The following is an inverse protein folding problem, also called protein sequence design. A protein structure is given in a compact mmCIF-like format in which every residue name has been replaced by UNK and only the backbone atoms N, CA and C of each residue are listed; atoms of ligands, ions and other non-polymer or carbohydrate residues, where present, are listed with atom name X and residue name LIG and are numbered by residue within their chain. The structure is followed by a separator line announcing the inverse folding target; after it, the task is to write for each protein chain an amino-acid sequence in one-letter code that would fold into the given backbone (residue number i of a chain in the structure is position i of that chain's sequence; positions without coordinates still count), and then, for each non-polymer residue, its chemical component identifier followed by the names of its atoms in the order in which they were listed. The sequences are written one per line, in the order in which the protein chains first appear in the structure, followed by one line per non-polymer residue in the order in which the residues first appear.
data_IF_150829777092
#
_entry.id   IF_150829777092
#
_cell.length_a   1.000
_cell.length_b   1.000
_cell.length_c   1.000
_cell.angle_alpha   90.00
_cell.angle_beta   90.00
_cell.angle_gamma   90.00
#
_symmetry.space_group_name_H-M   'P 1'
#
loop_
_entity.id
_entity.type
_entity.pdbx_description
1 polymer ?
#
# COMPACT_ATOMS: atom_id res chain seq x y z
N UNK A 1 -12.33 -43.84 16.50
CA UNK A 1 -13.00 -42.71 17.61
C UNK A 1 -11.48 -42.79 18.50
N UNK A 2 -11.46 -43.66 20.19
CA UNK A 2 -10.81 -43.96 20.89
C UNK A 2 -9.63 -43.92 20.95
N UNK A 3 -8.78 -44.05 19.83
CA UNK A 3 -7.52 -43.54 19.83
C UNK A 3 -7.22 -42.27 19.99
N UNK A 4 -7.87 -41.62 18.98
CA UNK A 4 -7.73 -40.26 18.56
C UNK A 4 -7.91 -39.38 20.00
N UNK A 5 -9.42 -39.86 20.92
CA UNK A 5 -9.35 -39.46 22.36
C UNK A 5 -8.17 -39.56 23.39
N UNK A 6 -7.49 -40.89 23.57
CA UNK A 6 -6.76 -41.39 24.16
C UNK A 6 -5.59 -40.59 23.51
N UNK A 7 -4.96 -40.06 22.24
CA UNK A 7 -4.33 -38.97 22.41
C UNK A 7 -4.25 -37.67 22.28
N UNK A 8 -5.42 -37.10 22.37
CA UNK A 8 -5.63 -35.53 22.34
C UNK A 8 -5.71 -36.04 23.89
N UNK A 9 -5.69 -36.88 25.16
CA UNK A 9 -5.77 -36.72 26.35
C UNK A 9 -4.38 -36.62 26.64
N UNK A 10 -3.86 -36.76 26.19
CA UNK A 10 -2.34 -37.00 26.82
C UNK A 10 -1.59 -35.38 26.45
N UNK A 11 -1.96 -34.44 25.64
CA UNK A 11 -1.54 -32.58 24.88
C UNK A 11 -2.14 -32.44 25.85
N UNK A 12 -0.59 -32.36 26.77
CA UNK A 12 -0.70 -30.84 27.41
C UNK A 12 -0.08 -29.53 27.01
N UNK A 13 -0.89 -28.27 27.34
CA UNK A 13 -0.41 -26.94 26.55
C UNK A 13 0.66 -26.44 26.83
N UNK A 14 1.44 -26.17 26.63
CA UNK A 14 3.18 -25.41 26.96
C UNK A 14 2.67 -23.97 26.41
N UNK A 15 2.78 -23.18 26.75
CA UNK A 15 2.88 -21.94 26.44
C UNK A 15 4.44 -21.52 26.03
N UNK A 16 4.51 -21.02 24.23
CA UNK A 16 5.70 -21.28 23.62
C UNK A 16 6.39 -19.60 24.37
N UNK A 17 7.49 -20.14 25.13
CA UNK A 17 8.05 -18.84 25.64
C UNK A 17 9.04 -18.60 24.21
N UNK A 18 8.54 -17.75 23.26
CA UNK A 18 9.58 -17.01 21.89
C UNK A 18 11.29 -16.52 22.20
N UNK A 19 11.60 -16.81 21.28
CA UNK A 19 12.92 -16.92 21.01
C UNK A 19 13.00 -15.16 20.18
N UNK A 20 14.44 -14.95 20.46
CA UNK A 20 14.77 -13.82 19.54
C UNK A 20 14.79 -13.74 17.84
N UNK A 21 13.69 -13.42 17.48
CA UNK A 21 13.34 -13.77 15.68
C UNK A 21 12.47 -14.44 15.91
N UNK A 22 11.68 -14.93 16.90
CA UNK A 22 10.30 -15.36 17.03
C UNK A 22 9.40 -15.19 18.39
N UNK A 23 9.36 -14.13 18.02
CA UNK A 23 8.19 -13.34 19.39
C UNK A 23 7.18 -14.44 19.43
N UNK A 24 6.85 -14.66 21.35
CA UNK A 24 5.68 -15.92 21.41
C UNK A 24 4.48 -14.88 20.88
N UNK A 25 4.08 -13.76 20.63
CA UNK A 25 3.26 -12.81 20.13
C UNK A 25 4.07 -11.63 19.51
N UNK A 26 3.30 -11.40 17.86
CA UNK A 26 3.63 -10.27 17.19
C UNK A 26 2.07 -9.73 16.53
N UNK A 27 2.03 -8.48 16.86
CA UNK A 27 0.97 -7.88 16.52
C UNK A 27 1.01 -7.14 14.89
N UNK A 28 0.51 -7.78 14.35
CA UNK A 28 0.65 -7.35 12.23
C UNK A 28 -0.41 -6.39 12.36
N UNK A 29 -0.14 -5.06 11.82
CA UNK A 29 -1.08 -4.09 11.73
C UNK A 29 -1.54 -4.41 10.06
N UNK A 30 -2.34 -4.95 9.49
CA UNK A 30 -2.74 -5.06 7.84
C UNK A 30 -3.68 -4.48 7.72
N UNK A 31 -3.98 -2.81 7.46
CA UNK A 31 -4.74 -2.25 6.28
C UNK A 31 -5.10 -2.31 5.29
N UNK A 32 -5.16 -1.19 4.62
CA UNK A 32 -5.16 -1.81 3.14
C UNK A 32 -6.14 0.18 2.93
N UNK A 33 -6.18 0.43 1.37
CA UNK A 33 -7.03 1.73 0.93
C UNK A 33 -8.53 1.09 0.45
N UNK A 34 -8.82 1.47 -0.72
CA UNK A 34 -9.97 1.11 -1.12
C UNK A 34 -10.37 1.05 -3.20
N UNK A 35 -11.73 0.72 -3.47
CA UNK A 35 -11.84 1.11 -5.21
C UNK A 35 -12.76 1.23 -5.52
N UNK A 36 -13.45 2.14 -6.90
CA UNK A 36 -15.03 2.20 -7.33
C UNK A 36 -15.72 1.62 -7.73
N UNK A 37 -15.11 0.58 -8.20
CA UNK A 37 -16.20 -0.57 -9.16
C UNK A 37 -15.80 -2.06 -8.46
N UNK A 38 -16.34 -1.50 -7.12
CA UNK A 38 -17.33 -2.72 -6.38
C UNK A 38 -16.44 -4.29 -6.35
N UNK A 39 -15.62 -4.22 -5.87
CA UNK A 39 -15.14 -5.77 -5.08
C UNK A 39 -14.47 -5.17 -3.32
N UNK A 40 -14.77 -5.63 -2.52
CA UNK A 40 -15.02 -5.21 -1.34
C UNK A 40 -13.50 -5.59 -1.09
N UNK A 41 -12.96 -4.93 0.25
CA UNK A 41 -12.29 -4.46 0.99
C UNK A 41 -10.99 -4.38 0.80
N UNK A 42 -10.50 -3.68 -0.27
CA UNK A 42 -9.21 -3.03 -0.23
C UNK A 42 -8.88 -1.92 1.02
N UNK A 43 -9.89 -1.86 1.78
CA UNK A 43 -9.56 -1.72 3.03
C UNK A 43 -8.74 -0.63 3.96
N UNK A 44 -9.16 0.96 4.56
CA UNK A 44 -9.20 1.69 5.78
C UNK A 44 -7.58 2.51 6.38
N UNK A 45 -6.51 1.67 6.29
CA UNK A 45 -5.61 2.25 7.27
C UNK A 45 -3.69 1.94 6.39
N UNK A 46 -3.79 1.01 5.98
CA UNK A 46 -2.33 1.36 4.97
C UNK A 46 -1.67 0.93 3.56
N UNK A 47 -0.67 1.11 3.36
CA UNK A 47 0.29 1.89 2.14
C UNK A 47 0.91 0.40 1.68
N UNK A 48 0.94 -0.53 2.76
CA UNK A 48 1.63 -1.67 2.20
C UNK A 48 0.79 -2.30 0.74
N UNK A 49 1.91 -2.43 -0.18
CA UNK A 49 1.85 -2.63 -1.68
C UNK A 49 0.96 -1.54 -2.54
N UNK A 50 0.93 -0.31 -1.64
CA UNK A 50 0.49 0.55 -2.53
C UNK A 50 1.59 1.29 -3.84
N UNK A 51 3.05 2.00 -3.50
CA UNK A 51 3.74 1.29 -4.24
C UNK A 51 4.12 0.23 -5.43
N UNK A 52 3.32 -1.13 -4.68
CA UNK A 52 3.39 -2.43 -5.70
C UNK A 52 2.09 -2.93 -6.52
N UNK A 53 1.54 -1.73 -6.75
CA UNK A 53 0.34 -1.76 -7.89
C UNK A 53 0.88 -2.17 -9.00
N UNK A 54 0.60 -3.46 -9.64
CA UNK A 54 1.55 -3.32 -11.28
C UNK A 54 0.94 -2.41 -12.05
N UNK A 55 1.47 -1.56 -13.01
CA UNK A 55 1.48 -0.67 -14.05
C UNK A 55 0.54 -1.41 -14.99
N UNK A 56 0.38 -2.71 -15.36
CA UNK A 56 -0.79 -2.89 -16.07
C UNK A 56 -1.97 -3.00 -15.42
N UNK A 57 -2.88 -3.10 -13.92
CA UNK A 57 -3.47 -2.67 -13.28
C UNK A 57 -4.18 -1.19 -13.08
N UNK A 58 -2.77 -0.09 -13.36
CA UNK A 58 -3.05 1.57 -13.95
C UNK A 58 -3.29 1.91 -14.81
N UNK A 59 -2.50 1.47 -16.29
CA UNK A 59 -3.09 1.18 -17.12
C UNK A 59 -4.54 0.85 -17.97
N UNK A 60 -5.51 -0.39 -17.48
CA UNK A 60 -6.40 -0.33 -17.50
C UNK A 60 -7.62 1.05 -16.78
N UNK A 61 -6.71 0.96 -15.24
CA UNK A 61 -7.78 2.21 -14.53
C UNK A 61 -7.93 3.62 -15.22
N UNK A 62 -6.45 4.03 -16.08
CA UNK A 62 -6.57 5.14 -16.89
C UNK A 62 -6.92 5.02 -18.18
N UNK A 63 -7.66 3.87 -18.90
CA UNK A 63 -8.18 2.92 -19.86
C UNK A 63 -9.78 3.78 -19.25
N UNK A 64 -10.33 2.94 -18.70
CA UNK A 64 -11.68 2.95 -18.18
C UNK A 64 -12.01 4.45 -17.37
N UNK A 65 -11.06 5.63 -17.23
CA UNK A 65 -11.17 6.96 -16.53
C UNK A 65 -11.26 7.46 -17.81
N UNK A 66 -10.49 7.48 -18.66
CA UNK A 66 -10.65 7.76 -20.46
C UNK A 66 -12.22 7.91 -20.89
N UNK A 67 -12.51 6.81 -21.00
CA UNK A 67 -13.68 6.73 -21.32
C UNK A 67 -14.73 6.72 -20.70
N UNK A 68 -15.40 6.52 -19.33
CA UNK A 68 -16.32 7.25 -18.78
C UNK A 68 -15.83 8.47 -18.13
N UNK A 69 -14.97 9.05 -18.30
CA UNK A 69 -14.60 10.65 -17.42
C UNK A 69 -14.08 11.31 -17.88
N UNK A 70 -14.38 11.49 -19.38
CA UNK A 70 -12.64 11.85 -20.32
C UNK A 70 -12.37 13.43 -20.37
N UNK A 71 -13.02 14.05 -19.17
CA UNK A 71 -12.86 15.80 -18.83
C UNK A 71 -12.47 15.81 -17.11
N UNK A 72 -12.04 14.46 -16.78
CA UNK A 72 -11.74 14.37 -15.33
C UNK A 72 -9.98 14.53 -15.88
N UNK A 73 -9.27 15.19 -14.46
CA UNK A 73 -7.76 15.09 -14.51
C UNK A 73 -7.64 13.24 -13.87
N UNK A 74 -6.78 13.09 -15.06
CA UNK A 74 -5.90 11.70 -14.18
C UNK A 74 -5.63 11.60 -12.95
N UNK A 75 -5.38 12.60 -12.47
CA UNK A 75 -5.04 12.78 -10.88
C UNK A 75 -6.25 12.26 -10.00
N UNK A 76 -7.47 12.11 -10.54
CA UNK A 76 -8.47 11.60 -10.02
C UNK A 76 -8.72 10.25 -9.93
N UNK A 77 -8.08 9.02 -10.93
CA UNK A 77 -7.91 7.94 -11.00
C UNK A 77 -7.35 7.58 -9.58
N UNK A 78 -7.72 5.80 -9.20
CA UNK A 78 -7.96 5.60 -7.87
C UNK A 78 -6.16 5.84 -7.05
N UNK A 79 -5.72 5.18 -8.48
CA UNK A 79 -4.07 5.07 -7.86
C UNK A 79 -3.40 5.94 -7.46
N UNK A 80 -3.69 7.39 -8.30
CA UNK A 80 -3.31 8.27 -8.43
C UNK A 80 -3.63 9.38 -6.94
N UNK A 81 -5.08 9.31 -6.74
CA UNK A 81 -5.95 10.12 -5.56
C UNK A 81 -5.64 8.85 -4.10
N UNK A 82 -5.36 8.12 -4.50
CA UNK A 82 -4.89 7.31 -3.35
C UNK A 82 -3.44 7.48 -3.32
N UNK A 83 -2.48 8.28 -3.41
CA UNK A 83 -1.13 8.39 -3.60
C UNK A 83 -0.92 9.85 -2.72
N UNK A 84 -2.15 10.34 -3.51
CA UNK A 84 -2.09 11.77 -2.52
C UNK A 84 -2.38 12.11 -1.89
N UNK A 85 -3.34 11.53 -1.08
CA UNK A 85 -3.93 10.71 0.37
C UNK A 85 -2.99 10.61 1.13
N UNK A 86 -2.56 9.43 0.79
CA UNK A 86 -1.24 9.14 1.60
C UNK A 86 0.39 10.52 2.16
N UNK A 87 0.33 11.12 1.05
CA UNK A 87 1.01 12.39 1.00
C UNK A 87 0.23 13.42 2.36
N UNK A 88 -0.97 13.13 3.07
CA UNK A 88 -1.66 14.14 3.78
C UNK A 88 -2.17 12.87 5.02
N UNK A 89 -1.85 11.49 4.97
CA UNK A 89 -1.91 10.65 5.99
C UNK A 89 -0.73 11.28 7.89
N UNK A 90 -1.46 10.71 8.67
CA UNK A 90 -0.40 11.14 9.95
C UNK A 90 0.58 10.59 9.77
N UNK A 91 0.86 9.30 9.46
CA UNK A 91 2.22 9.14 9.30
C UNK A 91 3.35 9.91 8.48
N UNK A 92 3.32 10.65 7.41
CA UNK A 92 3.66 11.21 6.60
C UNK A 92 3.62 12.90 7.05
N UNK A 93 2.76 13.04 7.80
CA UNK A 93 2.61 14.25 8.94
C UNK A 93 3.42 14.60 10.40
N UNK A 94 4.10 13.39 10.44
CA UNK A 94 5.21 12.87 11.26
C UNK A 94 6.63 13.16 11.08
N UNK A 95 6.49 13.32 9.52
CA UNK A 95 8.02 13.26 8.82
C UNK A 95 8.04 14.36 8.28
N UNK A 96 6.97 15.34 7.57
CA UNK A 96 7.03 16.43 6.68
C UNK A 96 6.03 16.78 7.06
N UNK A 97 6.60 18.54 7.18
CA UNK A 97 5.12 19.51 7.33
C UNK A 97 4.13 20.18 6.43
N UNK A 98 2.87 20.56 6.33
CA UNK A 98 2.13 20.89 5.75
C UNK A 98 2.46 21.39 4.03
N UNK A 99 3.44 22.21 3.87
CA UNK A 99 4.28 22.66 3.09
C UNK A 99 4.71 21.63 1.91
N UNK A 100 5.67 21.20 3.10
CA UNK A 100 6.29 20.10 2.44
C UNK A 100 5.45 18.73 1.41
N UNK A 101 4.21 18.46 2.68
CA UNK A 101 2.50 17.44 1.80
C UNK A 101 2.44 18.33 0.56
N UNK A 102 1.82 19.28 0.60
CA UNK A 102 1.63 20.54 -0.77
C UNK A 102 2.59 20.16 -1.35
N UNK A 103 3.82 20.41 -1.83
CA UNK A 103 4.74 20.17 -2.42
C UNK A 103 4.97 18.66 -3.38
N UNK A 104 4.77 17.78 -1.82
CA UNK A 104 4.90 16.39 -2.84
C UNK A 104 3.66 16.33 -3.86
N UNK A 105 2.03 16.21 -3.33
CA UNK A 105 1.21 16.41 -4.07
C UNK A 105 0.97 16.90 -5.18
N UNK A 106 1.89 18.22 -5.32
CA UNK A 106 2.08 18.67 -6.71
C UNK A 106 3.20 18.39 -7.53
N UNK A 107 4.06 17.93 -6.94
CA UNK A 107 5.32 16.82 -7.41
C UNK A 107 4.37 15.54 -7.85
N UNK A 108 3.60 15.23 -7.00
CA UNK A 108 2.76 14.09 -7.59
C UNK A 108 2.18 14.35 -9.21
N UNK A 109 1.32 15.02 -9.03
CA UNK A 109 -0.04 15.75 -9.79
C UNK A 109 1.18 15.77 -11.71
N UNK A 110 2.25 16.51 -11.43
CA UNK A 110 2.96 16.66 -12.49
C UNK A 110 3.75 16.04 -13.07
N UNK A 111 4.02 14.28 -12.23
CA UNK A 111 4.37 13.37 -12.40
C UNK A 111 3.29 12.25 -13.76
N UNK A 112 2.19 12.32 -13.02
CA UNK A 112 0.98 11.26 -13.53
C UNK A 112 1.12 11.63 -15.11
N UNK A 113 1.72 12.04 -16.26
CA UNK A 113 1.88 11.94 -17.88
C UNK A 113 3.27 11.00 -17.74
N UNK A 114 4.17 11.43 -16.95
CA UNK A 114 5.87 10.37 -17.20
C UNK A 114 5.19 9.00 -16.59
N UNK A 115 5.02 8.70 -15.50
CA UNK A 115 3.94 7.80 -14.55
C UNK A 115 3.17 6.59 -15.47
N UNK A 116 2.69 7.01 -16.31
CA UNK A 116 1.42 6.68 -17.20
C UNK A 116 2.07 6.29 -18.63
N UNK A 117 3.07 6.93 -19.10
CA UNK A 117 3.89 6.37 -20.22
C UNK A 117 4.76 5.35 -19.64
N UNK A 118 5.42 5.28 -18.61
CA UNK A 118 6.47 4.56 -18.60
C UNK A 118 5.77 3.38 -17.79
N UNK A 119 4.70 3.18 -17.24
CA UNK A 119 3.62 2.17 -16.68
C UNK A 119 2.85 1.44 -18.04
N UNK A 120 2.65 2.35 -19.03
CA UNK A 120 2.00 1.38 -20.55
C UNK A 120 3.13 1.01 -21.24
N UNK A 121 4.60 0.72 -21.21
CA UNK A 121 5.92 0.21 -21.57
C UNK A 121 6.19 -0.51 -20.74
N UNK A 122 5.36 -0.85 -19.23
CA UNK A 122 5.93 -1.82 -18.42
C UNK A 122 4.99 -2.53 -17.56
N UNK A 123 4.21 -3.26 -18.24
CA UNK A 123 2.83 -3.73 -17.19
C UNK A 123 3.26 -4.38 -16.24
N UNK A 124 3.96 -5.50 -16.12
CA UNK A 124 4.60 -6.04 -15.05
C UNK A 124 5.20 -5.69 -14.01
N UNK A 125 6.03 -4.31 -14.11
CA UNK A 125 6.76 -3.44 -12.86
C UNK A 125 5.80 -2.85 -12.00
N UNK A 126 6.18 -2.74 -10.60
CA UNK A 126 5.48 -1.51 -9.54
C UNK A 126 5.43 -0.23 -10.33
N UNK A 127 4.06 0.47 -10.05
CA UNK A 127 3.95 1.81 -10.41
C UNK A 127 4.84 2.64 -9.70
N UNK A 128 4.81 2.52 -7.91
CA UNK A 128 5.95 3.07 -7.20
C UNK A 128 6.84 3.50 -7.90
N UNK A 129 7.83 2.23 -8.98
CA UNK A 129 9.34 2.55 -9.72
C UNK A 129 9.07 3.43 -10.37
N UNK A 130 8.00 3.97 -10.85
CA UNK A 130 8.24 5.39 -11.46
C UNK A 130 7.87 6.60 -11.15
N UNK A 131 7.58 6.19 -9.58
CA UNK A 131 7.21 7.83 -8.91
C UNK A 131 8.54 8.71 -8.53
N UNK A 132 8.62 10.15 -8.23
CA UNK A 132 9.67 10.53 -7.87
C UNK A 132 9.91 9.95 -6.89
N UNK A 133 11.28 10.52 -6.21
CA UNK A 133 12.10 9.59 -5.39
C UNK A 133 11.78 10.35 -4.01
N UNK A 134 11.44 11.27 -3.71
CA UNK A 134 10.46 11.72 -2.22
C UNK A 134 9.56 11.48 -2.25
N UNK A 135 8.23 10.85 -3.01
CA UNK A 135 6.95 10.05 -2.74
C UNK A 135 7.24 8.49 -2.40
N UNK A 136 8.37 8.36 -3.70
CA UNK A 136 8.93 6.82 -3.77
C UNK A 136 9.20 6.04 -2.04
N UNK A 137 10.08 6.78 -1.57
CA UNK A 137 10.42 6.75 -0.04
C UNK A 137 9.14 6.39 0.86
N UNK A 138 8.50 7.42 1.14
CA UNK A 138 6.93 7.63 1.86
C UNK A 138 6.26 6.45 1.37
N UNK A 139 6.27 5.85 0.34
CA UNK A 139 5.64 4.69 -0.02
C UNK A 139 6.04 3.39 0.58
N UNK A 140 7.39 3.30 -0.01
CA UNK A 140 8.33 2.14 1.19
C UNK A 140 8.35 2.18 2.24
N UNK A 141 8.74 3.26 2.99
CA UNK A 141 9.61 3.23 4.65
C UNK A 141 7.97 2.93 5.25
N UNK A 142 6.65 2.60 4.87
CA UNK A 142 5.80 2.03 5.42
C UNK A 142 5.59 0.47 5.55
N UNK A 143 7.04 0.09 5.24
CA UNK A 143 7.10 -1.73 5.43
C UNK A 143 8.23 -1.48 6.33
N UNK A 144 9.16 -0.79 6.17
CA UNK A 144 10.85 -1.52 7.01
C UNK A 144 10.06 -0.72 8.78
N UNK A 145 9.39 0.38 8.91
CA UNK A 145 9.00 1.01 10.05
C UNK A 145 8.28 0.06 10.98
N UNK A 146 7.98 -0.81 10.47
CA UNK A 146 7.62 -2.06 11.54
C UNK A 146 8.44 -3.14 12.07
N UNK A 147 9.74 -3.05 11.73
CA UNK A 147 10.95 -4.09 12.41
C UNK A 147 12.09 -2.49 13.09
N UNK A 148 11.37 -1.69 13.38
CA UNK A 148 12.85 -0.73 13.74
C UNK A 148 12.43 0.58 14.87
N UNK A 149 12.14 -0.40 15.92
CA UNK A 149 11.37 0.19 17.08
C UNK A 149 11.92 -1.07 18.09
N UNK A 150 12.88 -0.73 18.90
CA UNK A 150 13.61 -1.45 20.04
C UNK A 150 13.09 0.11 21.27
#
# INVERSE_FOLDING_TARGET
AEAVEQALRQWRYKPWIGTVGAPPQTTITVPVIFGSHGYRRFNTEVTVGLGNIRCGYLNEEVKSAREDYPKEPLSKVDVFAYTGQVLFSSHVARQRTEPQRKALLEQLGASIPTVISSCRRNPDRPYGDYLPAPIKSLLVGLAEQAEGSE
#
